data_IF_495471807890
#
_entry.id   IF_495471807890
#
_cell.length_a   1.000
_cell.length_b   1.000
_cell.length_c   1.000
_cell.angle_alpha   90.00
_cell.angle_beta   90.00
_cell.angle_gamma   90.00
#
_symmetry.space_group_name_H-M   'P 1'
#
loop_
_entity.id
_entity.type
_entity.pdbx_description
1 polymer ?
#
# COMPACT_ATOMS: atom_id res chain seq x y z
N UNK A 1 19.81 9.74 25.63
CA UNK A 1 19.16 7.98 26.41
C UNK A 1 17.81 7.83 25.38
N UNK A 2 17.61 7.76 24.25
CA UNK A 2 15.89 8.24 24.17
C UNK A 2 15.87 6.53 23.87
N UNK A 3 14.25 6.52 24.95
CA UNK A 3 13.57 5.15 24.49
C UNK A 3 12.47 5.76 24.41
N UNK A 4 11.52 5.49 23.04
CA UNK A 4 10.44 4.60 22.86
C UNK A 4 10.46 4.73 21.35
N UNK A 5 9.77 3.74 20.28
CA UNK A 5 8.58 3.82 20.06
C UNK A 5 8.10 2.51 19.35
N UNK A 6 7.30 1.50 20.22
CA UNK A 6 6.37 0.78 19.87
C UNK A 6 7.05 -0.13 17.96
N UNK A 7 7.41 -1.59 18.45
CA UNK A 7 7.54 -2.33 17.65
C UNK A 7 6.48 -2.75 17.21
N UNK A 8 5.02 -2.39 16.69
CA UNK A 8 4.04 -2.29 15.81
C UNK A 8 4.13 -2.14 14.67
N UNK A 9 5.14 -3.52 13.77
CA UNK A 9 5.08 -3.32 11.95
C UNK A 9 3.66 -2.81 11.96
N UNK A 10 3.67 -1.51 11.41
CA UNK A 10 2.72 -0.85 10.41
C UNK A 10 2.53 -1.74 9.23
N UNK A 11 1.88 -2.80 9.11
CA UNK A 11 1.78 -4.02 8.08
C UNK A 11 0.95 -3.01 7.53
N UNK A 12 1.24 -2.24 6.68
CA UNK A 12 0.70 -1.66 5.06
C UNK A 12 0.59 -2.38 4.58
N UNK A 13 -0.85 -2.60 4.14
CA UNK A 13 -1.11 -3.18 3.07
C UNK A 13 -1.23 -2.57 1.24
N UNK A 14 -1.58 -1.26 1.73
CA UNK A 14 -1.70 -0.51 0.42
C UNK A 14 -0.74 0.93 0.55
N UNK A 15 0.16 1.43 -0.24
CA UNK A 15 0.77 2.53 0.01
C UNK A 15 0.41 3.80 -1.18
N UNK A 16 -0.21 4.73 -1.23
CA UNK A 16 -0.26 5.52 -2.23
C UNK A 16 1.43 6.18 -2.32
N UNK A 17 2.37 6.36 -3.48
CA UNK A 17 2.90 7.41 -4.04
C UNK A 17 2.59 8.12 -4.87
N UNK A 18 2.60 9.55 -4.63
CA UNK A 18 2.74 10.22 -5.98
C UNK A 18 4.00 10.80 -6.10
N UNK A 19 4.63 11.49 -7.23
CA UNK A 19 5.28 12.12 -7.80
C UNK A 19 5.26 13.26 -8.63
N UNK A 20 6.11 14.26 -8.81
CA UNK A 20 5.83 15.17 -9.79
C UNK A 20 5.18 14.26 -11.43
N UNK A 21 5.51 13.36 -11.57
CA UNK A 21 5.49 13.02 -12.57
C UNK A 21 4.66 11.58 -12.75
N UNK A 22 4.39 10.98 -12.06
CA UNK A 22 3.53 9.30 -11.83
C UNK A 22 3.03 9.50 -10.18
N UNK A 23 1.77 8.81 -10.44
CA UNK A 23 0.89 8.21 -9.03
C UNK A 23 1.59 6.88 -8.73
N UNK A 24 1.41 6.04 -8.19
CA UNK A 24 1.62 4.50 -7.97
C UNK A 24 0.70 4.30 -6.62
N UNK A 25 0.19 3.23 -7.17
CA UNK A 25 -0.05 2.07 -5.45
C UNK A 25 0.72 1.00 -5.47
N UNK A 26 1.14 0.68 -4.00
CA UNK A 26 2.02 -0.54 -3.71
C UNK A 26 1.40 -1.22 -3.36
N UNK A 27 1.01 -2.43 -3.17
CA UNK A 27 0.32 -4.09 -2.04
C UNK A 27 1.14 -4.38 -2.54
N UNK A 28 0.95 -5.12 -0.70
CA UNK A 28 2.19 -5.68 -0.08
C UNK A 28 1.81 -7.31 -0.54
N UNK A 29 3.17 -8.15 -1.24
CA UNK A 29 3.29 -9.24 -1.82
C UNK A 29 2.64 -9.31 -3.04
N UNK A 30 2.31 -8.25 -3.85
CA UNK A 30 1.42 -8.06 -5.14
C UNK A 30 2.31 -7.80 -6.19
N UNK A 31 2.95 -5.68 -5.42
CA UNK A 31 3.76 -5.13 -6.42
C UNK A 31 3.50 -3.84 -6.37
N UNK A 32 4.01 -2.97 -7.45
CA UNK A 32 3.97 -1.60 -7.22
C UNK A 32 2.86 -1.48 -8.89
N UNK A 33 1.92 -0.67 -8.57
CA UNK A 33 0.80 -0.01 -9.83
C UNK A 33 1.08 1.22 -10.20
N UNK A 34 1.16 1.21 -11.37
CA UNK A 34 1.39 3.13 -11.92
C UNK A 34 -0.31 3.07 -12.21
N UNK A 35 -0.74 4.38 -11.53
CA UNK A 35 -2.08 4.84 -11.42
C UNK A 35 -2.34 6.34 -11.93
N UNK A 36 -3.37 6.94 -12.73
CA UNK A 36 -3.38 8.01 -13.17
C UNK A 36 -4.03 8.95 -12.18
N UNK A 37 -4.73 8.60 -11.50
CA UNK A 37 -5.70 9.10 -10.46
C UNK A 37 -5.71 8.42 -8.80
N UNK A 38 -6.21 8.69 -7.54
CA UNK A 38 -6.41 8.01 -6.34
C UNK A 38 -7.42 6.97 -6.68
N UNK A 39 -8.68 7.16 -7.08
CA UNK A 39 -9.56 6.30 -7.96
C UNK A 39 -9.13 5.00 -7.99
N UNK A 40 -8.47 5.35 -8.89
CA UNK A 40 -8.14 4.09 -9.71
C UNK A 40 -7.33 3.00 -9.20
N UNK A 41 -7.17 2.99 -8.01
CA UNK A 41 -7.29 2.05 -6.72
C UNK A 41 -8.21 0.83 -6.62
N UNK A 42 -9.35 1.40 -7.20
CA UNK A 42 -10.40 0.61 -7.10
C UNK A 42 -10.55 -0.73 -8.17
N UNK A 43 -9.36 -0.44 -9.31
CA UNK A 43 -9.26 -1.21 -10.50
C UNK A 43 -8.34 -2.36 -10.19
N UNK A 44 -7.74 -2.24 -8.89
CA UNK A 44 -6.87 -3.38 -8.06
C UNK A 44 -7.18 -4.20 -7.02
N UNK A 45 -8.78 -3.98 -6.60
CA UNK A 45 -9.34 -4.49 -5.83
C UNK A 45 -9.53 -6.28 -5.37
N UNK A 46 -8.59 -6.89 -6.41
CA UNK A 46 -8.47 -8.04 -5.92
C UNK A 46 -7.19 -8.44 -5.40
N UNK A 47 -6.11 -7.46 -5.78
CA UNK A 47 -4.95 -7.81 -5.54
C UNK A 47 -5.06 -7.19 -3.70
N UNK A 48 -5.80 -6.46 -3.56
CA UNK A 48 -5.97 -5.74 -2.50
C UNK A 48 -6.19 -6.90 -1.32
N UNK A 49 -7.57 -7.51 -1.92
CA UNK A 49 -7.94 -8.18 -0.99
C UNK A 49 -7.30 -9.45 -0.70
N UNK A 50 -6.54 -9.81 -1.63
CA UNK A 50 -5.53 -10.73 -1.76
C UNK A 50 -4.16 -10.52 -0.38
N UNK A 51 -3.88 -9.28 -0.77
CA UNK A 51 -3.11 -9.04 0.21
C UNK A 51 -3.16 -8.43 1.72
N UNK A 52 -4.80 -8.24 1.80
CA UNK A 52 -5.18 -8.37 3.04
C UNK A 52 -5.78 -9.57 3.97
N UNK A 53 -6.27 -10.21 2.77
CA UNK A 53 -6.89 -11.73 3.87
C UNK A 53 -5.69 -12.44 4.77
N UNK A 54 -4.54 -12.47 4.24
CA UNK A 54 -3.31 -13.06 5.44
C UNK A 54 -3.70 -12.65 7.01
N UNK A 55 -3.85 -11.42 7.09
CA UNK A 55 -4.28 -10.16 8.33
C UNK A 55 -5.71 -10.52 8.58
N UNK A 56 -6.97 -10.83 8.13
CA UNK A 56 -7.87 -10.81 8.89
C UNK A 56 -8.36 -12.16 9.30
#
# INVERSE_FOLDING_TARGET
MEIEIDNSVKKWIVRFRTNSKKSTIEVRNKGVFEINSPLDISRYQKEIIEAVTPFI
#
